data_IF_007105042117
#
_entry.id   IF_007105042117
#
_cell.length_a   1.000
_cell.length_b   1.000
_cell.length_c   1.000
_cell.angle_alpha   90.00
_cell.angle_beta   90.00
_cell.angle_gamma   90.00
#
_symmetry.space_group_name_H-M   'P 1'
#
loop_
_entity.id
_entity.type
_entity.pdbx_description
1 polymer ?
#
# COMPACT_ATOMS: atom_id res chain seq x y z
N UNK A 1 3.58 -28.11 -6.09
CA UNK A 1 3.78 -27.06 -5.59
C UNK A 1 4.67 -27.40 -5.16
N UNK A 2 6.16 -25.98 -5.27
CA UNK A 2 7.41 -26.64 -4.94
C UNK A 2 7.35 -25.76 -3.53
N UNK A 3 8.54 -26.11 -2.17
CA UNK A 3 8.67 -25.61 -1.18
C UNK A 3 8.50 -24.26 -1.17
N UNK A 4 9.31 -23.25 -2.56
CA UNK A 4 9.04 -21.96 -2.25
C UNK A 4 7.64 -21.42 -2.22
N UNK A 5 6.88 -21.94 -3.00
CA UNK A 5 5.21 -21.36 -3.32
C UNK A 5 4.31 -22.01 -1.79
N UNK A 6 4.82 -23.26 -1.37
CA UNK A 6 4.42 -23.36 -0.09
C UNK A 6 4.74 -22.32 1.33
N UNK A 7 5.92 -22.07 1.49
CA UNK A 7 6.68 -20.85 2.18
C UNK A 7 6.22 -19.79 2.23
N UNK A 8 5.95 -19.32 0.94
CA UNK A 8 5.16 -18.08 0.40
C UNK A 8 3.99 -17.95 0.89
N UNK A 9 2.96 -19.35 0.74
CA UNK A 9 1.83 -19.20 1.22
C UNK A 9 1.37 -18.94 2.20
N UNK A 10 2.56 -19.63 3.06
CA UNK A 10 2.20 -19.46 4.57
C UNK A 10 2.05 -17.73 4.84
N UNK A 11 3.22 -17.27 4.45
CA UNK A 11 3.36 -15.83 4.54
C UNK A 11 2.46 -14.83 4.03
N UNK A 12 2.10 -15.34 2.92
CA UNK A 12 0.88 -14.33 2.61
C UNK A 12 -0.60 -14.81 3.35
N UNK A 13 -0.76 -16.30 3.72
CA UNK A 13 -1.75 -16.41 4.34
C UNK A 13 -1.87 -15.66 6.38
N UNK A 14 -0.19 -15.46 6.28
CA UNK A 14 -0.48 -15.26 7.79
C UNK A 14 0.48 -13.83 7.79
N UNK A 15 0.05 -12.81 7.26
CA UNK A 15 0.80 -11.77 7.07
C UNK A 15 1.39 -11.25 8.70
N UNK A 16 0.78 -11.24 9.69
CA UNK A 16 1.64 -10.96 10.83
C UNK A 16 2.30 -12.09 11.52
N UNK A 17 2.49 -12.80 11.02
CA UNK A 17 3.44 -14.37 11.35
C UNK A 17 4.75 -14.14 10.81
N UNK A 18 5.77 -13.60 11.84
CA UNK A 18 7.02 -13.24 12.00
C UNK A 18 7.82 -14.36 11.77
N UNK A 19 7.29 -15.87 11.90
CA UNK A 19 7.91 -17.34 12.38
C UNK A 19 8.08 -17.80 10.73
N UNK A 20 6.83 -17.28 10.45
CA UNK A 20 6.51 -17.86 8.52
C UNK A 20 7.66 -17.03 7.40
N UNK A 21 7.81 -15.68 7.68
CA UNK A 21 8.70 -15.03 7.41
C UNK A 21 10.31 -15.61 7.50
N UNK A 22 10.34 -15.82 8.66
CA UNK A 22 11.54 -16.14 8.97
C UNK A 22 12.37 -17.06 8.50
N UNK A 23 11.22 -18.54 8.01
CA UNK A 23 11.75 -19.57 7.84
C UNK A 23 11.89 -19.51 6.32
N UNK A 24 11.00 -18.71 5.49
CA UNK A 24 11.01 -18.26 3.91
C UNK A 24 12.30 -17.69 3.92
N UNK A 25 12.91 -16.66 4.80
CA UNK A 25 13.87 -15.98 4.54
C UNK A 25 14.93 -17.20 5.05
N UNK A 26 15.03 -18.16 5.79
CA UNK A 26 16.04 -19.22 5.80
C UNK A 26 16.40 -19.82 4.34
N UNK A 27 14.94 -20.01 3.90
CA UNK A 27 15.24 -21.29 2.80
C UNK A 27 15.63 -20.18 1.57
N UNK A 28 15.05 -19.21 1.18
CA UNK A 28 15.79 -18.11 0.02
C UNK A 28 17.43 -17.71 0.13
N UNK A 29 17.86 -17.66 1.52
CA UNK A 29 19.05 -18.16 1.75
C UNK A 29 19.98 -19.48 1.20
N UNK A 30 19.35 -20.42 1.61
CA UNK A 30 20.19 -21.71 1.18
C UNK A 30 19.87 -21.92 -0.34
N UNK A 31 18.75 -21.03 -0.96
CA UNK A 31 18.67 -21.15 -2.49
C UNK A 31 19.94 -20.04 -3.28
N UNK A 32 20.35 -18.94 -3.09
CA UNK A 32 20.88 -18.68 -3.53
C UNK A 32 20.12 -17.00 -3.89
N UNK A 33 19.27 -17.20 -3.59
CA UNK A 33 17.99 -15.50 -3.00
C UNK A 33 18.77 -14.98 -1.53
N UNK A 34 19.62 -14.95 -1.65
CA UNK A 34 20.33 -14.36 -0.07
C UNK A 34 20.29 -12.78 0.20
N UNK A 35 19.74 -12.16 -1.16
CA UNK A 35 19.74 -10.78 -0.64
C UNK A 35 18.31 -10.70 -0.36
N UNK A 36 17.45 -11.22 -0.78
CA UNK A 36 15.82 -11.42 -0.20
C UNK A 36 15.39 -11.21 1.04
N UNK A 37 16.21 -12.89 1.19
CA UNK A 37 16.04 -13.64 2.53
C UNK A 37 16.72 -12.62 3.88
N UNK A 38 17.64 -11.95 3.75
CA UNK A 38 18.73 -11.22 4.22
C UNK A 38 17.68 -9.66 4.60
N UNK A 39 16.75 -9.41 3.70
CA UNK A 39 16.09 -8.28 4.06
C UNK A 39 14.77 -8.64 4.62
N UNK A 40 13.92 -10.05 4.61
CA UNK A 40 13.20 -10.17 5.60
C UNK A 40 13.46 -10.48 6.53
N UNK A 41 14.49 -10.35 7.05
CA UNK A 41 15.51 -10.76 8.51
C UNK A 41 15.35 -9.61 9.07
N UNK A 42 15.95 -9.04 8.63
CA UNK A 42 16.68 -7.53 8.88
C UNK A 42 15.44 -6.96 8.76
N UNK A 43 13.90 -6.78 8.43
CA UNK A 43 12.94 -5.95 8.54
C UNK A 43 12.00 -6.81 9.78
N UNK A 44 12.19 -7.89 9.89
CA UNK A 44 11.66 -9.08 11.00
C UNK A 44 12.46 -8.19 12.22
N UNK A 45 13.54 -7.98 12.36
CA UNK A 45 14.08 -7.81 13.65
C UNK A 45 14.13 -6.28 13.89
N UNK A 46 13.89 -5.69 12.90
CA UNK A 46 13.92 -4.19 13.13
C UNK A 46 12.67 -3.97 13.28
N UNK A 47 11.40 -4.63 12.72
CA UNK A 47 9.85 -4.04 13.31
C UNK A 47 9.20 -4.97 14.74
N UNK A 48 10.25 -5.69 15.96
CA UNK A 48 10.24 -6.02 16.82
C UNK A 48 10.41 -4.72 18.04
N UNK A 49 10.88 -3.96 17.58
CA UNK A 49 11.27 -2.55 18.25
C UNK A 49 10.29 -1.37 18.13
N UNK A 50 9.24 -1.75 17.14
CA UNK A 50 7.80 -1.04 16.47
C UNK A 50 7.65 -0.05 17.37
N UNK A 51 7.37 1.49 18.51
CA UNK A 51 6.80 2.15 18.98
C UNK A 51 7.55 2.28 20.39
N UNK A 52 9.05 1.40 20.25
CA UNK A 52 9.66 1.66 21.66
C UNK A 52 10.38 3.28 21.60
N UNK A 53 9.90 3.81 22.59
CA UNK A 53 10.79 5.09 23.18
C UNK A 53 12.63 5.21 23.30
N UNK A 54 13.05 4.23 23.28
CA UNK A 54 14.49 4.27 23.35
C UNK A 54 14.75 2.45 23.01
N UNK A 55 16.00 2.50 22.22
CA UNK A 55 16.52 0.77 21.60
C UNK A 55 17.52 1.19 21.93
N UNK A 56 18.06 0.60 22.42
CA UNK A 56 19.41 0.22 23.10
C UNK A 56 19.70 -1.58 22.48
N UNK A 57 19.43 -1.74 21.38
CA UNK A 57 20.09 -3.68 21.25
C UNK A 57 20.75 -3.71 19.92
N UNK A 58 21.60 -4.39 19.72
CA UNK A 58 22.27 -3.68 18.62
C UNK A 58 22.56 -4.85 17.62
N UNK A 59 21.58 -5.89 17.87
CA UNK A 59 20.68 -6.39 16.42
C UNK A 59 19.67 -5.58 15.86
N UNK A 60 19.03 -4.46 16.73
CA UNK A 60 18.04 -3.75 15.96
C UNK A 60 19.16 -2.92 14.66
N UNK A 61 20.51 -2.15 15.46
CA UNK A 61 21.09 -1.52 14.58
C UNK A 61 21.78 -2.34 13.87
N UNK A 62 22.05 -3.25 13.66
CA UNK A 62 22.58 -4.11 12.39
C UNK A 62 21.36 -4.52 11.80
N UNK A 63 20.50 -4.58 11.81
CA UNK A 63 19.52 -4.91 11.32
C UNK A 63 18.82 -3.30 10.38
N UNK A 64 18.84 -2.80 10.67
CA UNK A 64 18.41 -0.81 9.82
C UNK A 64 20.30 -0.78 8.86
N UNK A 65 21.22 -1.17 9.63
CA UNK A 65 22.11 -1.09 8.62
C UNK A 65 21.92 -1.99 7.15
N UNK A 66 21.70 -3.30 7.32
CA UNK A 66 21.30 -3.81 6.07
C UNK A 66 20.12 -3.38 5.30
N UNK A 67 19.09 -3.05 5.99
CA UNK A 67 17.70 -2.29 5.33
C UNK A 67 18.21 -1.08 4.79
N UNK A 68 19.30 -0.44 5.00
CA UNK A 68 19.13 0.52 4.62
C UNK A 68 20.48 0.25 3.07
N UNK A 69 22.20 -0.72 3.60
CA UNK A 69 22.80 -0.96 2.37
C UNK A 69 21.90 -1.47 1.53
N UNK A 70 20.89 -2.64 1.57
CA UNK A 70 20.23 -3.49 0.82
C UNK A 70 19.23 -2.66 -0.06
N UNK A 71 18.69 -1.35 0.42
CA UNK A 71 18.30 -0.59 -0.10
C UNK A 71 18.76 0.85 -1.37
N UNK A 72 20.27 1.26 -0.30
CA UNK A 72 20.94 1.60 -1.50
C UNK A 72 21.83 1.11 -2.53
N UNK A 73 21.65 -0.23 -2.40
CA UNK A 73 21.88 -1.37 -3.68
C UNK A 73 20.60 -1.47 -4.91
N UNK A 74 19.50 -0.17 -4.48
CA UNK A 74 18.35 -0.78 -5.67
C UNK A 74 17.51 -1.75 -5.12
N UNK A 75 17.81 -2.88 -4.22
CA UNK A 75 16.91 -4.03 -4.20
C UNK A 75 15.38 -3.89 -4.31
N UNK A 76 14.58 -3.22 -3.20
CA UNK A 76 13.50 -3.23 -3.20
C UNK A 76 12.88 -2.24 -4.39
N UNK A 77 13.75 -1.24 -4.97
CA UNK A 77 13.15 -0.53 -6.47
C UNK A 77 12.64 -1.90 -7.32
N UNK A 78 14.03 -2.95 -7.62
CA UNK A 78 14.02 -3.54 -8.17
C UNK A 78 12.91 -4.64 -8.43
N UNK A 79 12.30 -4.97 -7.16
CA UNK A 79 11.38 -5.81 -6.69
C UNK A 79 9.49 -5.39 -6.54
N UNK A 80 9.86 -3.80 -6.69
CA UNK A 80 8.74 -2.83 -6.93
C UNK A 80 8.66 -2.79 -8.46
N UNK A 81 9.65 -2.52 -9.47
CA UNK A 81 9.33 -2.59 -10.45
C UNK A 81 9.16 -4.14 -11.13
N UNK A 82 9.10 -4.88 -10.76
CA UNK A 82 8.93 -6.41 -11.06
C UNK A 82 7.55 -6.41 -11.33
N UNK A 83 6.83 -5.80 -10.35
CA UNK A 83 5.30 -5.52 -10.68
C UNK A 83 4.90 -4.83 -11.29
N UNK A 84 5.37 -4.20 -12.40
CA UNK A 84 5.61 -3.57 -13.63
C UNK A 84 5.04 -2.26 -13.55
N UNK A 85 6.13 -1.71 -12.60
CA UNK A 85 5.78 -0.31 -11.98
C UNK A 85 6.99 0.46 -12.69
N UNK A 86 6.69 1.47 -13.44
CA UNK A 86 7.71 2.26 -13.60
C UNK A 86 8.99 1.37 -15.07
N UNK A 87 9.35 1.91 -15.46
CA UNK A 87 10.48 1.53 -16.90
C UNK A 87 10.70 0.15 -16.61
N UNK A 88 10.92 -0.22 -17.71
CA UNK A 88 11.35 -1.83 -18.11
C UNK A 88 12.49 -1.88 -17.61
N UNK A 89 13.56 -0.90 -16.89
CA UNK A 89 14.78 -1.02 -16.89
C UNK A 89 15.10 0.23 -16.04
N UNK A 90 15.09 0.33 -14.33
CA UNK A 90 15.23 1.35 -13.81
C UNK A 90 16.86 1.85 -14.41
N UNK A 91 16.61 3.28 -14.20
CA UNK A 91 18.19 3.91 -14.12
C UNK A 91 18.56 4.35 -12.53
N UNK A 92 19.53 4.66 -12.52
CA UNK A 92 19.85 5.41 -11.40
C UNK A 92 19.64 7.24 -12.01
N UNK A 93 18.42 7.49 -10.58
CA UNK A 93 17.58 8.29 -10.54
C UNK A 93 16.10 8.75 -10.89
N UNK A 94 16.17 7.18 -11.73
CA UNK A 94 14.80 6.80 -11.81
C UNK A 94 13.58 6.46 -10.39
N UNK A 95 14.40 6.30 -9.06
CA UNK A 95 13.75 5.98 -7.81
C UNK A 95 14.48 6.71 -6.68
N UNK A 96 13.63 6.94 -5.72
CA UNK A 96 14.25 7.34 -4.60
C UNK A 96 13.46 6.21 -3.35
N UNK A 97 14.37 6.62 -2.18
CA UNK A 97 13.91 5.51 -1.13
C UNK A 97 14.28 6.54 0.02
N UNK A 98 12.99 6.76 1.05
CA UNK A 98 13.37 6.76 2.47
C UNK A 98 12.91 5.34 3.69
N UNK A 99 13.33 5.77 4.78
CA UNK A 99 13.41 4.76 6.05
C UNK A 99 13.15 5.40 7.03
N UNK A 100 11.83 4.40 7.84
CA UNK A 100 11.83 5.40 8.97
C UNK A 100 11.43 3.81 9.89
N UNK A 101 12.68 3.52 10.71
CA UNK A 101 12.76 2.12 11.79
C UNK A 101 13.00 0.76 10.94
N UNK A 102 11.63 0.03 10.40
CA UNK A 102 11.29 -1.68 10.16
C UNK A 102 10.78 -0.82 8.57
N UNK A 103 10.05 0.13 8.28
CA UNK A 103 9.43 1.23 7.28
C UNK A 103 10.70 1.11 6.09
N UNK A 104 10.60 0.81 5.32
CA UNK A 104 11.65 1.25 3.81
C UNK A 104 10.38 1.64 2.69
N UNK A 105 10.23 2.82 2.48
CA UNK A 105 9.19 3.94 1.53
C UNK A 105 10.34 3.52 -0.02
N UNK A 106 9.72 3.22 -1.25
CA UNK A 106 10.73 3.47 -2.53
C UNK A 106 9.45 4.22 -3.50
N UNK A 107 9.98 4.78 -4.46
CA UNK A 107 8.95 6.00 -4.70
C UNK A 107 9.81 5.29 -6.47
N UNK A 108 8.96 5.03 -7.62
CA UNK A 108 9.46 5.12 -8.73
C UNK A 108 8.44 5.81 -9.41
N UNK A 109 9.10 7.03 -10.01
CA UNK A 109 8.24 7.82 -10.60
C UNK A 109 6.92 8.11 -10.25
N UNK A 110 4.90 7.85 -10.20
CA UNK A 110 4.22 8.15 -9.63
C UNK A 110 3.97 6.98 -8.03
N UNK A 111 4.43 5.87 -8.71
CA UNK A 111 4.39 4.76 -7.93
C UNK A 111 5.10 4.60 -6.50
N UNK A 112 4.42 4.69 -5.65
CA UNK A 112 5.14 4.21 -4.09
C UNK A 112 5.01 3.18 -3.31
N UNK A 113 6.01 2.50 -3.08
CA UNK A 113 5.72 0.98 -2.68
C UNK A 113 6.51 1.18 -1.02
N UNK A 114 5.57 0.62 -0.16
CA UNK A 114 5.94 0.83 1.30
C UNK A 114 6.14 -0.93 1.64
N UNK A 115 7.50 -1.10 2.08
CA UNK A 115 8.32 -2.85 2.56
C UNK A 115 8.08 -2.21 4.15
N UNK A 116 7.90 -3.69 4.14
CA UNK A 116 7.74 -3.52 6.12
C UNK A 116 7.77 -4.88 6.63
N UNK A 117 8.59 -5.61 7.46
CA UNK A 117 8.95 -6.68 7.88
C UNK A 117 9.69 -7.20 6.75
N UNK A 118 9.92 -6.41 5.75
CA UNK A 118 10.84 -6.71 4.65
C UNK A 118 9.94 -7.37 3.43
N UNK A 119 8.98 -7.45 3.79
CA UNK A 119 7.62 -7.52 2.41
C UNK A 119 6.80 -6.27 2.27
N UNK A 120 6.85 -6.31 0.69
CA UNK A 120 5.77 -5.22 0.14
C UNK A 120 4.46 -4.74 0.95
N UNK A 121 3.76 -4.23 1.76
CA UNK A 121 2.48 -3.78 2.55
C UNK A 121 1.97 -2.80 2.46
N UNK A 122 2.35 -1.79 1.70
CA UNK A 122 1.80 -0.48 1.10
C UNK A 122 1.73 -0.53 -0.02
N UNK A 123 0.78 -0.02 -1.27
CA UNK A 123 1.21 0.67 -2.33
C UNK A 123 0.52 1.87 -2.81
N UNK A 124 0.97 2.90 -3.09
CA UNK A 124 0.18 4.04 -3.56
C UNK A 124 0.11 4.13 -5.54
N UNK A 125 -0.24 4.16 -6.16
CA UNK A 125 -0.43 4.30 -7.45
C UNK A 125 -1.95 4.78 -7.91
N UNK A 126 -1.91 4.53 -9.36
CA UNK A 126 -3.29 4.98 -9.95
C UNK A 126 -4.10 4.05 -9.83
N UNK A 127 -5.52 4.18 -9.87
CA UNK A 127 -6.87 3.34 -9.91
C UNK A 127 -6.46 2.24 -11.26
N UNK A 128 -6.06 3.24 -12.23
CA UNK A 128 -6.55 2.24 -13.40
C UNK A 128 -4.41 1.08 -13.15
N UNK A 129 -3.99 1.54 -12.98
CA UNK A 129 -2.58 0.27 -12.68
C UNK A 129 -2.62 -0.24 -11.35
N UNK A 130 -3.40 -0.21 -10.68
CA UNK A 130 -3.90 -0.50 -9.45
C UNK A 130 -4.73 -1.96 -9.96
N UNK A 131 -5.64 -1.46 -10.86
CA UNK A 131 -6.53 -2.71 -11.33
C UNK A 131 -5.80 -3.29 -12.39
N UNK A 132 -4.41 -2.99 -13.12
CA UNK A 132 -3.68 -4.09 -13.66
C UNK A 132 -2.70 -4.97 -12.82
N UNK A 133 -2.78 -4.50 -11.40
CA UNK A 133 -1.07 -5.37 -11.25
C UNK A 133 -1.47 -6.08 -10.11
N UNK A 134 -2.97 -5.43 -9.61
CA UNK A 134 -3.96 -6.30 -8.18
C UNK A 134 -3.05 -7.93 -8.05
N UNK A 135 -3.77 -8.82 -9.61
CA UNK A 135 -3.79 -10.16 -9.16
C UNK A 135 -2.11 -10.37 -8.85
N UNK A 136 -1.16 -10.04 -9.20
CA UNK A 136 0.12 -10.02 -9.41
C UNK A 136 0.55 -9.69 -8.36
N UNK A 137 0.31 -8.38 -7.74
CA UNK A 137 0.72 -7.94 -6.92
C UNK A 137 0.63 -8.90 -5.51
N UNK A 138 -0.87 -9.09 -5.19
CA UNK A 138 -1.94 -10.04 -4.71
C UNK A 138 -0.65 -11.33 -4.35
N UNK A 139 -0.68 -11.91 -5.34
CA UNK A 139 0.22 -13.31 -5.48
C UNK A 139 1.15 -13.41 -5.12
N UNK A 140 2.15 -12.30 -4.77
CA UNK A 140 3.63 -12.20 -4.56
C UNK A 140 4.14 -11.73 -3.43
N UNK A 141 2.87 -10.82 -2.91
CA UNK A 141 3.34 -9.68 -1.80
C UNK A 141 2.01 -9.56 -0.36
N UNK A 142 2.07 -9.53 0.68
CA UNK A 142 1.21 -9.27 1.74
C UNK A 142 0.71 -8.13 1.95
N UNK A 143 -0.01 -7.47 0.43
CA UNK A 143 -0.16 -5.96 0.73
C UNK A 143 -1.46 -5.93 1.09
N UNK A 144 -1.58 -5.36 3.07
CA UNK A 144 -2.67 -5.12 3.54
C UNK A 144 -2.79 -3.37 3.47
N UNK A 145 -2.74 -2.64 2.01
CA UNK A 145 -3.52 -1.62 1.87
C UNK A 145 -3.04 -0.86 0.26
N UNK A 146 -3.75 -0.09 -0.35
CA UNK A 146 -3.37 0.27 -1.54
C UNK A 146 -4.27 2.18 -1.20
N UNK A 147 -3.27 2.89 -1.99
CA UNK A 147 -3.90 4.04 -1.88
C UNK A 147 -3.78 4.38 -3.47
N UNK A 148 -5.21 5.05 -3.88
CA UNK A 148 -5.27 5.11 -5.14
C UNK A 148 -5.03 6.75 -5.55
N UNK A 149 -3.62 7.42 -6.33
CA UNK A 149 -3.01 8.68 -5.95
C UNK A 149 -4.22 9.62 -7.01
N UNK A 150 -4.50 8.96 -7.98
CA UNK A 150 -5.66 10.07 -8.91
C UNK A 150 -7.30 10.31 -8.22
N UNK A 151 -7.40 9.40 -7.34
CA UNK A 151 -8.67 9.58 -6.57
C UNK A 151 -8.36 9.91 -5.40
N UNK A 152 -8.39 11.54 -4.89
CA UNK A 152 -8.24 11.47 -3.55
C UNK A 152 -8.98 10.91 -2.07
N UNK A 153 -8.18 10.60 -1.49
CA UNK A 153 -9.21 9.81 -0.39
C UNK A 153 -9.83 8.74 -0.22
N UNK A 154 -9.13 7.80 -1.70
CA UNK A 154 -9.59 6.59 -1.74
C UNK A 154 -8.69 5.84 -1.37
N UNK A 155 -9.08 4.46 -0.77
CA UNK A 155 -8.20 3.25 -0.33
C UNK A 155 -8.93 2.33 -0.29
N UNK A 156 -8.10 0.82 -0.45
CA UNK A 156 -8.61 0.07 -0.51
C UNK A 156 -7.92 -1.10 0.34
N UNK A 157 -8.55 -1.72 2.05
CA UNK A 157 -7.28 -2.62 2.63
C UNK A 157 -8.15 -3.86 2.15
N UNK A 158 -6.55 -4.45 2.51
CA UNK A 158 -7.22 -6.42 2.36
C UNK A 158 -6.35 -6.83 3.56
N UNK A 159 -7.40 -7.51 4.28
CA UNK A 159 -7.03 -8.22 5.10
C UNK A 159 -7.60 -9.82 5.21
N UNK A 160 -7.19 -10.52 6.27
CA UNK A 160 -8.21 -11.88 6.85
C UNK A 160 -9.02 -11.40 7.85
N UNK A 161 -9.99 -12.57 7.41
CA UNK A 161 -11.33 -12.70 8.53
C UNK A 161 -11.32 -13.64 8.88
N UNK A 162 -12.07 -14.13 10.15
CA UNK A 162 -12.19 -15.58 9.88
C UNK A 162 -12.89 -16.26 9.34
N UNK A 163 -13.71 -15.65 8.03
CA UNK A 163 -14.61 -16.42 7.05
C UNK A 163 -13.45 -16.51 5.70
N UNK A 164 -12.66 -16.22 5.96
CA UNK A 164 -11.44 -16.09 4.48
C UNK A 164 -11.09 -14.73 4.48
N UNK A 165 -10.94 -14.00 3.46
CA UNK A 165 -10.70 -12.82 3.13
C UNK A 165 -11.52 -11.69 2.72
N UNK A 166 -11.18 -10.49 2.91
CA UNK A 166 -11.97 -9.41 2.84
C UNK A 166 -11.33 -8.20 2.03
N UNK A 167 -11.38 -7.44 0.74
CA UNK A 167 -11.24 -6.21 0.40
C UNK A 167 -12.12 -5.05 0.57
N UNK A 168 -11.81 -3.80 1.64
CA UNK A 168 -12.98 -3.00 1.91
C UNK A 168 -12.22 -1.72 0.98
N UNK A 169 -13.43 -1.57 0.15
CA UNK A 169 -12.64 0.45 -0.57
C UNK A 169 -13.85 1.25 0.54
N UNK A 170 -12.06 2.59 0.54
CA UNK A 170 -12.82 3.74 1.56
C UNK A 170 -12.86 4.54 0.83
N UNK A 171 -13.93 5.88 0.56
CA UNK A 171 -13.42 7.09 0.52
C UNK A 171 -13.48 7.76 1.08
N UNK A 172 -12.34 8.94 1.87
CA UNK A 172 -12.40 10.16 2.47
C UNK A 172 -12.39 11.30 1.89
N UNK A 173 -13.50 12.12 1.91
CA UNK A 173 -13.69 13.87 1.52
C UNK A 173 -13.36 14.23 2.29
N UNK A 174 -12.44 15.31 2.41
CA UNK A 174 -11.73 16.64 2.95
C UNK A 174 -12.62 17.04 3.40
N UNK A 175 -13.19 17.57 4.35
CA UNK A 175 -14.20 19.08 4.76
C UNK A 175 -14.28 19.95 3.73
N UNK A 176 -15.31 20.22 3.10
CA UNK A 176 -15.37 21.92 1.95
C UNK A 176 -15.81 22.75 2.72
N UNK A 177 -15.02 23.87 2.44
CA UNK A 177 -15.44 25.22 2.86
C UNK A 177 -15.59 25.77 1.53
N UNK A 178 -16.93 26.10 1.20
CA UNK A 178 -17.53 26.57 -0.18
C UNK A 178 -17.55 28.00 0.40
N UNK A 179 -16.83 28.56 -0.29
CA UNK A 179 -17.30 30.51 -0.22
C UNK A 179 -18.69 30.73 -0.40
N UNK A 180 -19.68 31.21 -0.18
CA UNK A 180 -21.52 31.65 -1.08
C UNK A 180 -20.62 33.20 -1.59
N UNK A 181 -20.04 32.56 -3.05
CA UNK A 181 -19.58 33.82 -4.02
C UNK A 181 -21.34 33.73 -5.17
N UNK A 182 -22.05 34.74 -5.00
CA UNK A 182 -22.97 34.95 -6.26
C UNK A 182 -24.54 34.79 -5.80
N UNK A 183 -25.11 34.68 -4.73
CA UNK A 183 -26.02 34.47 -4.73
C UNK A 183 -27.21 35.50 -4.13
N UNK A 184 -27.70 36.38 -4.77
CA UNK A 184 -28.34 37.23 -3.33
C UNK A 184 -28.67 37.07 -1.92
N UNK A 185 -27.65 37.60 -0.84
CA UNK A 185 -27.30 36.65 0.53
C UNK A 185 -28.61 37.08 1.46
N UNK A 186 -29.51 36.79 2.09
CA UNK A 186 -30.56 37.76 2.77
C UNK A 186 -29.47 38.32 3.74
N UNK A 187 -30.02 39.85 3.76
CA UNK A 187 -29.17 40.51 4.33
C UNK A 187 -28.72 40.58 6.00
N UNK A 188 -29.28 39.23 6.45
CA UNK A 188 -28.81 38.25 7.60
C UNK A 188 -27.87 38.07 7.78
N UNK A 189 -27.13 37.50 6.46
CA UNK A 189 -25.33 36.83 6.78
C UNK A 189 -24.35 38.11 6.54
N UNK A 190 -23.48 37.25 7.38
CA UNK A 190 -22.47 38.46 7.80
C UNK A 190 -21.40 38.47 6.36
N UNK A 191 -20.87 38.92 5.80
CA UNK A 191 -20.07 39.03 4.98
C UNK A 191 -18.47 37.73 4.76
N UNK A 192 -18.62 37.04 4.56
CA UNK A 192 -17.72 36.02 4.33
C UNK A 192 -17.86 34.44 4.81
N UNK A 193 -19.38 34.37 5.10
CA UNK A 193 -20.13 33.28 5.77
C UNK A 193 -19.51 32.23 4.62
N UNK A 194 -18.93 30.74 5.20
CA UNK A 194 -18.42 29.90 4.44
C UNK A 194 -19.44 28.62 5.15
N UNK A 195 -20.01 28.21 4.23
CA UNK A 195 -21.15 26.51 3.98
C UNK A 195 -19.62 25.73 4.38
N UNK A 196 -19.63 24.78 5.32
CA UNK A 196 -18.71 24.07 5.57
C UNK A 196 -19.72 22.83 5.43
N UNK A 197 -19.51 22.11 5.01
CA UNK A 197 -19.72 20.89 4.64
C UNK A 197 -18.91 19.53 5.64
N UNK A 198 -19.44 19.06 6.16
CA UNK A 198 -18.50 17.93 7.15
C UNK A 198 -17.93 16.88 6.41
N UNK A 199 -17.00 16.31 6.48
CA UNK A 199 -16.27 15.65 6.16
C UNK A 199 -17.21 14.05 5.58
N UNK A 200 -16.95 13.39 5.10
CA UNK A 200 -17.69 11.92 4.64
C UNK A 200 -16.78 11.11 4.47
N UNK A 201 -17.27 10.00 5.14
CA UNK A 201 -16.41 8.57 5.02
C UNK A 201 -17.48 7.56 4.51
N UNK A 202 -17.32 7.12 3.45
CA UNK A 202 -18.21 5.81 2.61
C UNK A 202 -17.09 4.34 2.28
N UNK A 203 -17.82 3.49 2.99
CA UNK A 203 -16.66 1.80 2.50
C UNK A 203 -17.93 1.11 2.02
N UNK A 204 -17.58 0.27 0.95
CA UNK A 204 -17.86 -1.03 0.43
C UNK A 204 -16.65 -2.31 0.76
N UNK A 205 -17.23 -3.26 1.27
CA UNK A 205 -16.53 -4.68 0.82
C UNK A 205 -16.89 -5.62 0.15
N UNK A 206 -15.71 -6.31 -0.15
CA UNK A 206 -16.31 -7.67 -1.20
C UNK A 206 -15.69 -9.11 -0.46
N UNK A 207 -15.43 -9.88 -0.21
CA UNK A 207 -15.03 -11.37 0.86
C UNK A 207 -14.83 -12.45 -0.54
N UNK A 208 -13.88 -12.74 0.48
CA UNK A 208 -13.31 -14.22 -0.78
C UNK A 208 -13.00 -15.37 0.05
N UNK A 209 -13.61 -16.54 -0.29
CA UNK A 209 -13.23 -18.04 0.57
C UNK A 209 -11.81 -17.73 1.08
N UNK A 210 -10.81 -18.03 0.30
CA UNK A 210 -9.21 -18.05 0.23
C UNK A 210 -8.64 -17.09 -0.56
N UNK A 211 -7.37 -17.31 -0.07
CA UNK A 211 -6.28 -16.28 -0.74
C UNK A 211 -6.29 -16.06 -2.39
N UNK A 212 -6.60 -17.37 -2.95
CA UNK A 212 -6.81 -17.91 -4.11
C UNK A 212 -7.62 -17.23 -5.58
N UNK A 213 -9.01 -17.19 -4.90
CA UNK A 213 -10.27 -16.13 -5.18
C UNK A 213 -10.00 -14.64 -4.73
N UNK A 214 -9.07 -14.70 -3.72
CA UNK A 214 -8.93 -12.79 -3.76
C UNK A 214 -7.98 -12.76 -5.12
N UNK A 215 -6.68 -13.05 -5.32
CA UNK A 215 -5.69 -13.05 -6.27
C UNK A 215 -6.60 -13.02 -7.73
N UNK A 216 -7.53 -14.05 -7.96
CA UNK A 216 -8.44 -14.31 -9.03
C UNK A 216 -9.44 -12.79 -9.59
N UNK A 217 -10.19 -12.76 -7.75
CA UNK A 217 -10.89 -11.94 -8.20
C UNK A 217 -10.84 -9.85 -7.61
N UNK A 218 -9.70 -9.76 -7.43
CA UNK A 218 -9.18 -8.54 -6.74
C UNK A 218 -9.41 -7.33 -8.07
N UNK A 219 -9.18 -7.44 -8.83
CA UNK A 219 -9.31 -6.19 -10.05
C UNK A 219 -10.45 -5.95 -10.39
N UNK A 220 -11.55 -6.97 -10.37
CA UNK A 220 -13.11 -6.85 -11.04
C UNK A 220 -13.81 -6.75 -9.62
N UNK A 221 -13.89 -7.35 -8.26
CA UNK A 221 -13.87 -6.72 -7.30
C UNK A 221 -13.97 -5.19 -6.77
N UNK A 222 -12.37 -4.93 -7.00
CA UNK A 222 -12.56 -3.33 -6.79
C UNK A 222 -12.59 -2.68 -7.48
N UNK A 223 -13.28 -2.79 -8.77
CA UNK A 223 -14.06 -2.25 -9.90
C UNK A 223 -15.77 -2.18 -9.41
N UNK A 224 -16.08 -3.04 -8.89
CA UNK A 224 -17.61 -2.79 -8.28
C UNK A 224 -17.49 -2.03 -7.02
N UNK A 225 -16.48 -2.20 -6.07
CA UNK A 225 -16.30 -1.27 -4.96
C UNK A 225 -16.22 0.02 -5.29
N UNK A 226 -15.47 0.48 -6.77
CA UNK A 226 -15.14 2.28 -6.98
C UNK A 226 -16.46 2.29 -7.55
N UNK A 227 -17.67 1.41 -8.05
CA UNK A 227 -18.70 2.18 -8.59
C UNK A 227 -19.94 2.30 -8.00
N UNK A 228 -20.10 1.02 -6.84
CA UNK A 228 -20.82 1.52 -5.37
C UNK A 228 -20.35 2.74 -4.77
N UNK A 229 -19.00 3.23 -4.60
CA UNK A 229 -18.60 4.24 -3.86
C UNK A 229 -19.02 5.50 -4.65
N UNK A 230 -18.78 5.26 -6.02
CA UNK A 230 -19.27 6.40 -7.20
C UNK A 230 -20.84 7.22 -6.61
N UNK A 231 -21.59 5.82 -6.83
CA UNK A 231 -22.64 6.10 -6.58
C UNK A 231 -23.78 6.73 -5.06
N UNK A 232 -23.00 5.90 -3.99
CA UNK A 232 -23.27 6.44 -3.37
C UNK A 232 -22.72 7.94 -2.41
N UNK A 233 -21.53 7.83 -3.38
CA UNK A 233 -20.64 9.41 -2.80
C UNK A 233 -21.73 10.86 -3.76
N UNK A 234 -22.06 10.20 -4.81
CA UNK A 234 -22.78 11.28 -6.36
C UNK A 234 -22.04 12.32 -6.50
N UNK A 235 -22.12 13.89 -6.05
CA UNK A 235 -21.55 14.59 -6.67
C UNK A 235 -20.63 15.09 -6.03
N UNK A 236 -20.06 14.31 -4.90
CA UNK A 236 -19.01 14.30 -4.15
C UNK A 236 -17.67 13.62 -4.08
N UNK A 237 -17.93 12.71 -5.32
CA UNK A 237 -16.65 11.72 -5.59
C UNK A 237 -15.68 12.86 -5.90
N UNK A 238 -14.76 12.15 -6.02
CA UNK A 238 -13.34 13.19 -6.14
C UNK A 238 -13.07 13.56 -7.75
N UNK A 239 -12.93 14.68 -8.17
CA UNK A 239 -12.38 14.76 -9.94
C UNK A 239 -10.97 14.58 -9.24
N UNK A 240 -10.54 13.88 -10.86
CA UNK A 240 -9.02 13.66 -10.59
C UNK A 240 -8.05 15.36 -10.38
N UNK A 241 -6.75 15.52 -9.60
CA UNK A 241 -6.34 16.65 -9.75
C UNK A 241 -6.17 17.44 -11.35
N UNK A 242 -6.47 18.07 -11.58
CA UNK A 242 -6.33 18.85 -13.01
C UNK A 242 -4.74 19.19 -13.05
N UNK A 243 -4.18 18.42 -13.64
CA UNK A 243 -2.66 18.24 -14.35
C UNK A 243 -2.57 19.68 -14.77
N UNK A 244 -1.37 20.32 -13.87
CA UNK A 244 -1.34 21.68 -14.02
C UNK A 244 -0.44 21.54 -15.37
N UNK A 245 -0.23 22.34 -16.51
CA UNK A 245 0.46 22.63 -17.53
C UNK A 245 1.38 23.33 -17.32
N UNK A 246 2.58 22.32 -16.98
CA UNK A 246 3.89 23.17 -16.79
C UNK A 246 4.39 23.35 -17.93
#
# INVERSE_FOLDING_TARGET
>A
MDDRTALLANVLNDPADDTARLVLADWLEERGESVFGRFIRAGVVAARFRGAELIDDPDYYAALKTLTDLTTASHPALWLSALGLGPSRLAFGDWSWDGAGDRVTVRIGAALGVFSRGMLAELDVTLQLWHAVAPFALAAWPIERVRATDVPGLTFAVERVEQGWRITGRLRTPRRNVPLTGSALPSAMAPGAVLAQSSADWAADQFFADREALVQGAARECSLIVDDLKDVAGDRWPRPPRRRRT
#
